data_IF_077805707300
#
_entry.id   IF_077805707300
#
_cell.length_a   1.000
_cell.length_b   1.000
_cell.length_c   1.000
_cell.angle_alpha   90.00
_cell.angle_beta   90.00
_cell.angle_gamma   90.00
#
_symmetry.space_group_name_H-M   'P 1'
#
loop_
_entity.id
_entity.type
_entity.pdbx_description
1 polymer ?
#
# COMPACT_ATOMS: atom_id res chain seq x y z
N UNK A 1 65.88 20.30 -27.32
CA UNK A 1 64.66 20.99 -26.67
C UNK A 1 63.42 20.51 -27.48
N UNK A 2 62.37 19.79 -27.02
CA UNK A 2 61.53 19.20 -27.30
C UNK A 2 59.80 20.33 -27.05
N UNK A 3 59.13 20.39 -28.12
CA UNK A 3 57.72 21.02 -28.33
C UNK A 3 57.11 20.06 -28.35
N UNK A 4 56.12 20.22 -26.96
CA UNK A 4 55.05 19.67 -27.12
C UNK A 4 54.45 20.12 -27.14
N UNK A 5 53.46 19.67 -28.46
CA UNK A 5 52.03 19.85 -28.90
C UNK A 5 50.89 19.10 -28.47
N UNK A 6 50.13 19.60 -27.50
CA UNK A 6 49.14 18.93 -26.77
C UNK A 6 47.91 19.25 -27.24
N UNK A 7 47.12 18.36 -28.20
CA UNK A 7 45.80 18.60 -28.63
C UNK A 7 44.47 18.15 -27.40
N UNK A 8 44.07 18.77 -26.93
CA UNK A 8 43.26 18.98 -26.46
C UNK A 8 41.76 18.55 -27.00
N UNK A 9 40.71 17.22 -27.20
CA UNK A 9 39.85 16.86 -27.62
C UNK A 9 38.66 17.33 -26.61
N UNK A 10 37.90 18.12 -26.86
CA UNK A 10 37.00 18.41 -25.67
C UNK A 10 35.83 17.06 -26.39
N UNK A 11 35.76 15.83 -25.37
CA UNK A 11 34.45 14.87 -25.13
C UNK A 11 33.41 15.99 -24.84
N UNK A 12 32.38 16.36 -25.42
CA UNK A 12 31.15 16.58 -25.13
C UNK A 12 30.62 15.91 -24.42
N UNK A 13 30.13 15.35 -23.54
CA UNK A 13 29.34 14.56 -22.66
C UNK A 13 27.97 14.90 -22.50
N UNK A 14 26.73 14.24 -23.96
CA UNK A 14 25.67 14.41 -24.43
C UNK A 14 24.87 13.39 -23.18
N UNK A 15 25.21 14.16 -21.73
CA UNK A 15 23.83 13.82 -21.16
C UNK A 15 22.43 13.73 -21.50
N UNK A 16 21.90 12.35 -21.83
CA UNK A 16 20.55 12.06 -22.47
C UNK A 16 20.22 12.16 -21.27
N UNK A 17 19.60 12.80 -20.17
CA UNK A 17 18.04 12.93 -19.22
C UNK A 17 16.91 12.06 -19.82
N UNK A 18 17.26 10.93 -19.54
CA UNK A 18 15.59 10.31 -20.05
C UNK A 18 14.55 10.93 -18.83
N UNK A 19 13.86 12.07 -19.29
CA UNK A 19 13.07 12.20 -18.58
C UNK A 19 11.68 11.40 -18.67
N UNK A 20 11.82 10.79 -17.39
CA UNK A 20 10.36 9.82 -17.31
C UNK A 20 9.10 10.48 -17.29
N UNK A 21 8.15 9.61 -18.38
CA UNK A 21 7.21 10.82 -18.21
C UNK A 21 6.56 11.30 -17.32
N UNK A 22 6.62 11.64 -16.33
CA UNK A 22 5.81 12.27 -15.38
C UNK A 22 4.10 12.52 -15.80
N UNK A 23 2.97 11.40 -15.41
CA UNK A 23 1.96 11.83 -15.33
C UNK A 23 1.07 10.45 -16.11
N UNK A 24 1.87 9.47 -16.15
CA UNK A 24 0.28 7.66 -16.86
C UNK A 24 -0.06 7.11 -15.70
N UNK A 25 -1.01 7.08 -15.18
CA UNK A 25 -2.01 6.72 -14.33
C UNK A 25 -1.33 5.09 -14.79
N UNK A 26 -0.76 4.79 -13.13
CA UNK A 26 -0.01 2.89 -13.28
C UNK A 26 -1.50 1.90 -14.19
N UNK A 27 -0.88 1.02 -14.71
CA UNK A 27 -1.83 0.14 -15.23
C UNK A 27 -2.97 -0.66 -14.50
N UNK A 28 -2.60 -0.95 -12.88
CA UNK A 28 -3.50 -1.27 -11.75
C UNK A 28 -4.94 0.00 -11.62
N UNK A 29 -4.58 1.21 -11.72
CA UNK A 29 -5.66 1.99 -11.22
C UNK A 29 -6.37 2.20 -12.93
N UNK A 30 -6.07 1.61 -13.98
CA UNK A 30 -6.81 1.81 -15.29
C UNK A 30 -7.65 0.88 -15.19
N UNK A 31 -9.25 0.89 -14.80
CA UNK A 31 -10.46 -0.20 -15.15
C UNK A 31 -10.33 -0.59 -16.53
N UNK A 32 -9.89 0.08 -18.13
CA UNK A 32 -10.21 -0.67 -18.44
C UNK A 32 -9.08 -1.52 -19.30
N UNK A 33 -7.99 -1.71 -18.50
CA UNK A 33 -7.00 -2.86 -18.84
C UNK A 33 -7.39 -4.24 -18.67
N UNK A 34 -7.51 -5.05 -18.75
CA UNK A 34 -7.59 -6.85 -18.44
C UNK A 34 -7.14 -7.10 -16.87
N UNK A 35 -8.03 -7.42 -15.97
CA UNK A 35 -7.22 -7.65 -14.98
C UNK A 35 -5.88 -8.41 -14.41
N UNK A 36 -5.32 -9.24 -15.57
CA UNK A 36 -4.28 -9.89 -15.38
C UNK A 36 -3.07 -8.60 -15.13
N UNK A 37 -3.50 -8.18 -16.32
CA UNK A 37 -2.45 -7.13 -16.25
C UNK A 37 -2.11 -5.80 -15.50
N UNK A 38 -3.47 -5.61 -14.34
CA UNK A 38 -3.64 -5.02 -13.40
C UNK A 38 -2.69 -5.62 -11.75
N UNK A 39 -3.18 -6.65 -12.24
CA UNK A 39 -3.09 -7.59 -10.83
C UNK A 39 -0.96 -7.59 -11.11
N UNK A 40 -0.86 -7.72 -12.01
CA UNK A 40 0.84 -8.03 -12.95
C UNK A 40 1.28 -6.90 -12.25
N UNK A 41 0.82 -5.10 -12.81
CA UNK A 41 0.97 -4.35 -11.77
C UNK A 41 1.35 -3.43 -10.71
N UNK A 42 0.35 -4.36 -10.10
CA UNK A 42 0.09 -4.30 -8.58
C UNK A 42 1.05 -4.81 -7.97
N UNK A 43 1.09 -6.41 -8.29
CA UNK A 43 2.13 -6.87 -7.46
C UNK A 43 3.45 -6.66 -7.88
N UNK A 44 3.84 -6.52 -8.61
CA UNK A 44 5.50 -5.86 -9.45
C UNK A 44 5.53 -4.52 -8.39
N UNK A 45 4.76 -3.53 -7.91
CA UNK A 45 4.99 -2.36 -7.10
C UNK A 45 4.93 -2.70 -5.75
N UNK A 46 4.10 -3.81 -5.32
CA UNK A 46 4.23 -3.95 -3.75
C UNK A 46 5.27 -4.82 -2.94
N UNK A 47 5.57 -4.51 -2.01
CA UNK A 47 6.73 -4.61 -1.15
C UNK A 47 5.84 -6.21 -0.38
N UNK A 48 6.71 -6.90 -0.10
CA UNK A 48 6.98 -8.26 0.52
C UNK A 48 5.67 -8.48 2.02
N UNK A 49 6.29 -7.22 2.40
CA UNK A 49 5.18 -6.81 3.47
C UNK A 49 3.84 -6.85 3.32
N UNK A 50 3.50 -6.05 2.07
CA UNK A 50 2.00 -5.70 1.68
C UNK A 50 2.19 -6.33 1.34
N UNK A 51 2.40 -7.72 0.03
CA UNK A 51 2.17 -8.90 0.42
C UNK A 51 1.76 -9.79 1.25
N UNK A 52 2.47 -9.69 2.31
CA UNK A 52 1.89 -11.00 3.46
C UNK A 52 0.75 -10.02 4.05
N UNK A 53 0.44 -8.63 3.88
CA UNK A 53 -0.80 -7.84 4.66
C UNK A 53 -1.69 -8.53 3.98
N UNK A 54 -2.00 -8.40 2.79
CA UNK A 54 -3.03 -9.45 1.71
C UNK A 54 -3.46 -10.67 2.02
N UNK A 55 -2.47 -11.39 2.29
CA UNK A 55 -2.76 -12.76 3.08
C UNK A 55 -3.76 -12.95 4.19
N UNK A 56 -3.46 -11.72 4.99
CA UNK A 56 -4.06 -11.65 6.16
C UNK A 56 -5.47 -11.26 6.50
N UNK A 57 -6.44 -12.08 7.46
CA UNK A 57 -7.69 -11.59 7.41
C UNK A 57 -8.24 -12.26 8.38
N UNK A 58 -8.12 -11.72 9.84
CA UNK A 58 -8.41 -11.98 10.98
C UNK A 58 -9.62 -12.07 11.70
N UNK A 59 -10.06 -12.97 12.15
CA UNK A 59 -11.16 -12.49 12.87
C UNK A 59 -11.30 -11.80 14.11
N UNK A 60 -11.96 -11.01 14.65
CA UNK A 60 -12.22 -9.51 15.13
C UNK A 60 -11.87 -10.21 16.67
N UNK A 61 -12.47 -11.47 17.19
CA UNK A 61 -12.81 -11.71 18.32
C UNK A 61 -11.13 -12.32 18.88
N UNK A 62 -10.05 -12.79 18.03
CA UNK A 62 -9.17 -13.09 18.76
C UNK A 62 -8.47 -12.12 19.95
N UNK A 63 -7.51 -12.49 20.57
CA UNK A 63 -6.62 -11.38 22.11
C UNK A 63 -5.87 -10.35 21.56
N UNK A 64 -5.18 -11.26 20.57
CA UNK A 64 -3.93 -10.21 20.20
C UNK A 64 -4.71 -8.81 19.40
N UNK A 65 -5.92 -8.58 18.41
CA UNK A 65 -6.71 -7.11 18.19
C UNK A 65 -6.98 -6.50 19.69
N UNK A 66 -6.56 -7.48 20.70
CA UNK A 66 -7.55 -6.35 22.00
C UNK A 66 -8.25 -7.47 22.78
N UNK A 67 -8.74 -6.59 24.17
CA UNK A 67 -9.99 -7.94 24.96
C UNK A 67 -10.60 -7.48 24.96
N UNK A 68 -10.91 -5.75 24.55
CA UNK A 68 -12.57 -4.91 24.98
C UNK A 68 -12.50 -3.94 23.11
N UNK A 69 -13.87 -3.94 23.37
CA UNK A 69 -13.95 -2.75 22.18
C UNK A 69 -13.22 -1.83 21.48
N UNK A 70 -12.77 -1.38 22.52
CA UNK A 70 -12.28 0.04 21.94
C UNK A 70 -10.82 -0.24 21.88
N UNK A 71 -9.68 -1.48 22.36
CA UNK A 71 -8.81 -1.94 21.97
C UNK A 71 -8.83 -2.89 20.58
N UNK A 72 -9.74 -3.28 20.19
CA UNK A 72 -10.01 -4.20 18.74
C UNK A 72 -10.84 -3.17 17.98
N UNK A 73 -11.05 -2.01 18.35
CA UNK A 73 -11.57 -0.80 17.61
C UNK A 73 -10.11 0.21 17.01
N UNK A 74 -9.35 -0.11 17.39
CA UNK A 74 -7.86 0.79 17.67
C UNK A 74 -7.27 -0.31 16.75
N UNK A 75 -7.52 -1.53 17.45
CA UNK A 75 -6.28 -3.06 16.04
C UNK A 75 -6.69 -2.75 15.05
N UNK A 76 -8.28 -2.59 14.55
CA UNK A 76 -8.36 -2.27 13.19
C UNK A 76 -8.23 -1.49 12.75
N UNK A 77 -8.18 -0.56 12.72
CA UNK A 77 -7.47 0.78 12.30
C UNK A 77 -6.00 0.81 11.61
N UNK A 78 -4.88 0.32 13.29
CA UNK A 78 -3.95 0.01 12.48
C UNK A 78 -3.71 -0.68 11.60
N UNK A 79 -4.30 -1.93 11.50
CA UNK A 79 -4.08 -3.52 10.90
C UNK A 79 -4.68 -2.47 9.38
N UNK A 80 -5.77 -2.17 9.40
CA UNK A 80 -5.83 -1.24 7.91
C UNK A 80 -4.98 -0.51 7.36
N UNK A 81 -3.96 -0.16 8.21
CA UNK A 81 -2.74 1.27 7.69
C UNK A 81 -1.93 0.06 7.54
N UNK A 82 -2.00 -0.84 7.96
CA UNK A 82 -0.41 -2.11 8.05
C UNK A 82 0.31 -1.36 9.22
N UNK A 83 0.03 -0.78 10.04
CA UNK A 83 0.80 -0.30 11.37
C UNK A 83 0.60 -1.26 12.44
N UNK A 84 0.27 -2.66 12.78
CA UNK A 84 -0.57 -2.74 14.10
C UNK A 84 1.15 -3.67 14.09
N UNK A 85 1.81 -4.22 13.73
CA UNK A 85 3.11 -4.56 13.47
C UNK A 85 3.89 -4.38 12.72
N UNK A 86 5.16 -4.58 12.87
CA UNK A 86 6.19 -4.22 12.26
C UNK A 86 6.97 -5.18 10.91
N UNK A 87 5.99 -6.15 11.19
CA UNK A 87 6.17 -7.79 10.19
C UNK A 87 5.34 -8.03 8.95
N UNK A 88 4.30 -7.13 9.02
CA UNK A 88 3.13 -7.23 7.49
C UNK A 88 2.88 -5.90 7.24
N UNK A 89 2.60 -5.77 5.87
CA UNK A 89 2.08 -4.27 5.32
C UNK A 89 0.46 -4.03 5.94
N UNK A 90 -0.52 -2.83 5.24
CA UNK A 90 -1.67 -3.09 5.25
C UNK A 90 -2.30 -4.62 4.92
N UNK A 91 -3.48 -5.23 5.97
CA UNK A 91 -3.72 -6.11 6.22
C UNK A 91 -5.05 -5.93 4.52
N UNK A 92 -5.49 -7.42 4.25
CA UNK A 92 -7.04 -7.35 3.18
C UNK A 92 -7.53 -6.69 3.83
N UNK A 93 -8.75 -7.12 4.89
CA UNK A 93 -9.98 -7.51 5.43
C UNK A 93 -9.36 -7.45 6.76
N UNK A 94 -10.81 -7.91 7.59
CA UNK A 94 -11.46 -8.72 8.37
C UNK A 94 -12.53 -9.64 8.72
N UNK A 95 -12.70 -10.28 9.01
CA UNK A 95 -13.84 -11.34 9.44
C UNK A 95 -14.56 -11.09 10.93
N UNK A 96 -15.73 -11.24 10.98
CA UNK A 96 -16.72 -11.00 12.04
C UNK A 96 -16.52 -9.91 13.00
N UNK A 97 -15.66 -9.25 12.36
CA UNK A 97 -15.54 -7.10 12.67
C UNK A 97 -17.06 -6.69 13.31
N UNK A 98 -18.84 -6.22 12.48
CA UNK A 98 -19.12 -6.29 12.90
C UNK A 98 -20.13 -6.50 13.84
N UNK A 99 -20.10 -8.32 13.62
CA UNK A 99 -20.83 -9.00 14.49
C UNK A 99 -20.04 -8.82 16.20
N UNK A 100 -18.15 -8.44 16.22
CA UNK A 100 -17.46 -8.43 17.42
C UNK A 100 -17.46 -7.33 17.96
N UNK A 101 -17.56 -6.03 17.36
CA UNK A 101 -17.58 -5.07 17.60
C UNK A 101 -18.21 -3.78 17.48
N UNK A 102 -19.39 -4.00 16.61
CA UNK A 102 -20.23 -2.77 16.04
C UNK A 102 -21.48 -3.34 16.40
N UNK A 103 -21.85 -3.20 17.29
CA UNK A 103 -23.41 -4.05 17.90
C UNK A 103 -24.57 -2.39 17.77
N UNK A 104 -24.31 -1.35 17.41
CA UNK A 104 -25.46 -0.19 17.52
C UNK A 104 -25.89 -0.27 16.03
N UNK A 105 -25.89 -0.79 14.92
CA UNK A 105 -26.60 -1.11 14.27
C UNK A 105 -26.38 -0.93 12.91
N UNK A 106 -26.85 -0.96 11.81
CA UNK A 106 -26.63 -0.59 10.49
C UNK A 106 -25.48 0.82 9.60
N UNK A 107 -25.97 1.68 10.57
CA UNK A 107 -25.32 3.01 10.93
C UNK A 107 -23.99 3.19 11.01
N UNK A 108 -23.63 2.61 12.14
CA UNK A 108 -22.33 2.34 12.83
C UNK A 108 -21.50 1.32 11.99
N UNK A 109 -21.89 0.50 11.66
CA UNK A 109 -21.27 -0.33 10.60
C UNK A 109 -20.76 0.74 9.54
N UNK A 110 -21.59 1.05 8.69
CA UNK A 110 -21.11 1.41 7.77
C UNK A 110 -20.04 2.85 7.53
N UNK A 111 -20.43 3.87 8.78
CA UNK A 111 -19.43 4.49 9.17
C UNK A 111 -17.97 4.08 9.62
N UNK A 112 -17.87 3.06 10.23
CA UNK A 112 -16.85 1.98 10.66
C UNK A 112 -15.90 1.50 9.40
N UNK A 113 -16.83 0.93 8.47
CA UNK A 113 -16.55 0.53 7.01
C UNK A 113 -15.63 1.62 6.09
N UNK A 114 -16.09 2.38 6.23
CA UNK A 114 -15.92 3.70 5.59
C UNK A 114 -14.52 4.27 6.15
N UNK A 115 -14.66 4.24 7.32
CA UNK A 115 -13.38 4.89 7.81
C UNK A 115 -12.58 3.80 7.76
N UNK A 116 -12.35 2.91 7.50
CA UNK A 116 -11.62 1.90 7.05
C UNK A 116 -11.14 1.99 6.10
N UNK A 117 -11.94 2.08 5.09
CA UNK A 117 -11.43 2.22 3.52
C UNK A 117 -11.18 3.64 3.33
N UNK A 118 -11.23 4.50 4.04
CA UNK A 118 -10.14 5.92 4.19
C UNK A 118 -9.06 5.81 4.39
N UNK A 119 -8.62 5.09 5.76
CA UNK A 119 -7.45 4.94 5.68
C UNK A 119 -6.75 3.60 4.82
N UNK A 120 -7.36 2.94 4.31
CA UNK A 120 -6.61 1.94 3.15
C UNK A 120 -6.50 3.06 1.96
N UNK A 121 -7.16 3.98 1.69
CA UNK A 121 -6.76 4.59 0.60
C UNK A 121 -5.94 5.94 0.90
N UNK A 122 -5.35 6.20 1.97
CA UNK A 122 -5.12 7.47 2.23
C UNK A 122 -3.39 7.15 3.05
N UNK A 123 -3.58 6.06 3.55
CA UNK A 123 -2.03 5.71 4.56
C UNK A 123 -1.25 4.26 4.63
N UNK A 124 -1.47 3.93 3.07
CA UNK A 124 -1.36 2.76 3.08
C UNK A 124 -0.46 3.04 1.48
#
# INVERSE_FOLDING_TARGET
MFFLTAACAALASFSAALAQPAGQTPVYLDPKRPIEERIGDLMRRMTLKEKIGQLNLPCVYVRELGTDIPAKTEACRRFAAGTYTDEIGPGSGFFTLANEILHKGARQQAEFFNELQKIALTQT
#
